data_IF_616575842044
#
_entry.id   IF_616575842044
#
_cell.length_a   1.000
_cell.length_b   1.000
_cell.length_c   1.000
_cell.angle_alpha   90.00
_cell.angle_beta   90.00
_cell.angle_gamma   90.00
#
_symmetry.space_group_name_H-M   'P 1'
#
loop_
_entity.id
_entity.type
_entity.pdbx_description
1 polymer ?
#
# COMPACT_ATOMS: atom_id res chain seq x y z
N UNK A 1 -42.66 -15.03 -15.39
CA UNK A 1 -41.56 -14.57 -15.74
C UNK A 1 -40.88 -13.15 -15.91
N UNK A 2 -41.63 -11.80 -15.98
CA UNK A 2 -40.86 -10.79 -15.42
C UNK A 2 -40.44 -10.42 -14.10
N UNK A 3 -41.07 -10.89 -13.06
CA UNK A 3 -40.46 -10.81 -11.71
C UNK A 3 -39.26 -11.44 -11.49
N UNK A 4 -39.23 -12.81 -11.92
CA UNK A 4 -37.58 -13.17 -12.33
C UNK A 4 -36.77 -12.69 -12.56
N UNK A 5 -36.57 -12.34 -13.68
CA UNK A 5 -36.09 -11.47 -14.30
C UNK A 5 -35.48 -10.26 -13.65
N UNK A 6 -36.05 -9.28 -13.11
CA UNK A 6 -36.49 -8.16 -12.00
C UNK A 6 -35.46 -8.58 -11.04
N UNK A 7 -35.63 -9.78 -10.44
CA UNK A 7 -35.20 -9.69 -9.09
C UNK A 7 -33.58 -10.84 -9.24
N UNK A 8 -33.08 -11.36 -10.25
CA UNK A 8 -31.91 -11.84 -10.87
C UNK A 8 -31.23 -10.59 -11.22
N UNK A 9 -31.54 -9.56 -11.54
CA UNK A 9 -30.98 -8.18 -11.95
C UNK A 9 -30.46 -7.50 -10.59
N UNK A 10 -31.63 -7.60 -9.63
CA UNK A 10 -31.83 -6.93 -8.76
C UNK A 10 -30.69 -7.28 -7.47
N UNK A 11 -30.29 -8.35 -7.91
CA UNK A 11 -29.13 -9.52 -7.12
C UNK A 11 -28.17 -9.55 -7.30
N UNK A 12 -28.10 -9.56 -9.07
CA UNK A 12 -26.73 -9.00 -9.55
C UNK A 12 -26.05 -7.48 -9.37
N UNK A 13 -26.77 -6.32 -9.71
CA UNK A 13 -26.43 -5.40 -9.48
C UNK A 13 -25.74 -4.98 -7.73
N UNK A 14 -26.32 -5.64 -6.81
CA UNK A 14 -26.07 -5.94 -5.25
C UNK A 14 -24.74 -6.35 -4.94
N UNK A 15 -24.61 -7.61 -5.88
CA UNK A 15 -23.11 -8.60 -5.57
C UNK A 15 -22.37 -7.53 -6.28
N UNK A 16 -22.60 -6.94 -7.69
CA UNK A 16 -21.53 -6.40 -8.10
C UNK A 16 -21.20 -4.86 -7.36
N UNK A 17 -22.37 -4.13 -6.43
CA UNK A 17 -21.89 -3.25 -5.34
C UNK A 17 -20.97 -3.97 -4.02
N UNK A 18 -21.97 -4.78 -3.24
CA UNK A 18 -20.85 -5.50 -2.54
C UNK A 18 -19.27 -5.94 -3.12
N UNK A 19 -19.02 -6.06 -3.88
CA UNK A 19 -17.67 -6.61 -4.53
C UNK A 19 -16.97 -5.63 -4.33
N UNK A 20 -17.50 -4.26 -5.37
CA UNK A 20 -16.78 -3.11 -5.49
C UNK A 20 -16.06 -2.64 -3.66
N UNK A 21 -17.63 -3.01 -2.91
CA UNK A 21 -17.22 -2.36 -1.83
C UNK A 21 -16.31 -3.19 -0.95
N UNK A 22 -15.95 -4.49 -1.51
CA UNK A 22 -15.23 -5.24 -0.78
C UNK A 22 -13.86 -5.16 -1.33
N UNK A 23 -13.94 -4.87 -2.31
CA UNK A 23 -12.22 -4.25 -3.26
C UNK A 23 -11.88 -3.02 -2.34
N UNK A 24 -12.79 -2.27 -2.09
CA UNK A 24 -12.56 -0.74 -1.78
C UNK A 24 -11.45 -1.16 -0.01
N UNK A 25 -12.60 -2.39 0.74
CA UNK A 25 -11.94 -2.14 2.31
C UNK A 25 -10.98 -3.39 2.14
N UNK A 26 -10.58 -4.59 1.32
CA UNK A 26 -9.40 -5.07 0.82
C UNK A 26 -8.21 -4.03 0.92
N UNK A 27 -8.51 -2.99 -0.02
CA UNK A 27 -7.46 -2.16 -0.24
C UNK A 27 -7.06 -1.30 1.11
N UNK A 28 -7.93 -0.86 1.83
CA UNK A 28 -8.10 -0.11 2.74
C UNK A 28 -7.11 -0.50 4.46
N UNK A 29 -8.00 -1.76 4.60
CA UNK A 29 -7.58 -2.56 5.26
C UNK A 29 -6.36 -3.17 6.11
N UNK A 30 -5.93 -3.96 4.82
CA UNK A 30 -5.07 -4.61 4.61
C UNK A 30 -3.72 -4.62 4.15
N UNK A 31 -2.98 -3.31 4.99
CA UNK A 31 -1.71 -3.33 5.01
C UNK A 31 -0.94 -4.70 4.98
N UNK A 32 0.20 -4.73 4.46
CA UNK A 32 1.62 -6.03 5.35
C UNK A 32 1.18 -6.12 6.51
N UNK A 33 1.47 -7.62 7.12
CA UNK A 33 1.33 -8.04 8.03
C UNK A 33 2.54 -7.42 9.28
N UNK A 34 2.59 -7.17 10.00
CA UNK A 34 3.36 -6.13 11.23
C UNK A 34 4.56 -7.30 11.16
N UNK A 35 4.23 -8.70 11.23
CA UNK A 35 5.69 -9.17 10.86
C UNK A 35 6.75 -9.13 9.66
N UNK A 36 5.99 -8.90 8.87
CA UNK A 36 6.92 -8.54 7.79
C UNK A 36 7.81 -6.82 7.95
N UNK A 37 7.07 -6.15 8.48
CA UNK A 37 7.96 -4.91 9.16
C UNK A 37 9.28 -5.26 10.29
N UNK A 38 8.85 -6.18 11.33
CA UNK A 38 9.99 -6.83 12.08
C UNK A 38 11.23 -7.34 11.07
N UNK A 39 10.71 -8.25 10.07
CA UNK A 39 12.05 -9.10 9.16
C UNK A 39 12.83 -7.61 8.66
N UNK A 40 12.09 -6.70 8.06
CA UNK A 40 12.68 -5.28 7.37
C UNK A 40 13.57 -4.54 8.34
N UNK A 41 13.61 -4.58 9.31
CA UNK A 41 14.05 -3.63 10.57
C UNK A 41 15.19 -4.55 10.73
N UNK A 42 14.90 -6.15 11.12
CA UNK A 42 16.11 -7.25 11.30
C UNK A 42 17.00 -6.95 10.64
N UNK A 43 16.45 -7.28 9.26
CA UNK A 43 17.89 -7.50 8.38
C UNK A 43 18.22 -6.54 7.82
N UNK A 44 18.37 -4.88 7.97
CA UNK A 44 18.54 -3.67 7.40
C UNK A 44 20.01 -3.49 8.98
N UNK A 45 19.04 -3.89 9.68
CA UNK A 45 20.35 -3.44 10.87
C UNK A 45 21.17 -4.60 11.06
N UNK A 46 21.08 -6.17 10.72
CA UNK A 46 21.78 -7.17 10.35
C UNK A 46 22.89 -6.29 9.38
N UNK A 47 22.61 -5.86 8.21
CA UNK A 47 22.85 -5.51 6.89
C UNK A 47 24.30 -4.47 7.28
N UNK A 48 23.54 -3.71 8.34
CA UNK A 48 25.05 -2.29 8.80
C UNK A 48 25.71 -2.99 9.77
N UNK A 49 25.53 -3.70 10.94
CA UNK A 49 26.40 -4.86 11.39
C UNK A 49 27.31 -5.25 10.51
N UNK A 50 27.28 -5.96 9.28
CA UNK A 50 27.99 -6.74 8.50
C UNK A 50 28.63 -6.10 7.94
N UNK A 51 28.23 -4.47 7.40
CA UNK A 51 29.36 -3.96 7.13
C UNK A 51 30.33 -3.07 8.07
N UNK A 52 30.40 -2.99 9.22
CA UNK A 52 30.70 -2.57 10.25
C UNK A 52 31.43 -3.73 10.70
N UNK A 53 31.51 -5.04 10.40
CA UNK A 53 32.62 -6.10 10.71
C UNK A 53 33.60 -6.26 9.68
N UNK A 54 33.02 -5.58 8.47
CA UNK A 54 34.28 -5.77 7.71
C UNK A 54 35.76 -4.43 7.70
N UNK A 55 36.48 -4.59 8.55
CA UNK A 55 37.49 -3.86 8.67
C UNK A 55 38.41 -3.87 7.44
N UNK A 56 38.12 -2.75 6.58
CA UNK A 56 38.37 -2.06 5.28
C UNK A 56 39.85 -1.32 5.90
N UNK A 57 40.75 -1.62 5.54
CA UNK A 57 42.07 -0.37 5.24
C UNK A 57 42.11 0.66 5.28
N UNK A 58 40.71 1.29 4.39
CA UNK A 58 40.46 2.61 3.57
C UNK A 58 39.23 2.95 4.16
N UNK A 59 39.53 3.88 4.99
CA UNK A 59 38.11 4.67 5.56
C UNK A 59 37.56 5.16 4.39
N UNK A 60 37.98 5.53 3.32
CA UNK A 60 36.79 6.36 2.20
C UNK A 60 35.77 5.35 1.58
N UNK A 61 36.50 3.79 0.97
CA UNK A 61 35.89 2.60 0.28
C UNK A 61 35.27 1.97 1.88
N UNK A 62 35.37 1.81 3.01
CA UNK A 62 34.38 1.43 3.66
C UNK A 62 32.95 2.61 3.95
N UNK A 63 33.02 4.03 3.72
CA UNK A 63 32.01 4.51 3.67
C UNK A 63 31.58 4.94 2.25
N UNK A 64 32.09 4.40 1.68
CA UNK A 64 31.09 4.42 0.16
C UNK A 64 30.23 3.22 -0.27
N UNK A 65 30.79 2.05 0.41
CA UNK A 65 30.24 0.81 0.55
C UNK A 65 29.12 0.75 1.73
N UNK A 66 29.43 1.42 2.63
CA UNK A 66 28.07 1.74 3.58
C UNK A 66 27.03 2.31 3.30
N UNK A 67 27.42 3.85 2.65
CA UNK A 67 26.90 4.69 2.33
C UNK A 67 25.93 4.18 0.85
N UNK A 68 26.10 3.08 0.28
CA UNK A 68 25.42 2.34 -0.94
C UNK A 68 24.59 1.62 -0.44
N UNK A 69 24.38 0.96 0.54
CA UNK A 69 24.34 -0.14 1.13
C UNK A 69 22.93 0.56 2.48
N UNK A 70 23.25 1.70 2.98
CA UNK A 70 22.56 2.45 3.51
C UNK A 70 21.41 3.30 2.82
N UNK A 71 21.59 3.26 1.62
CA UNK A 71 20.76 4.06 0.47
C UNK A 71 19.81 3.19 -0.30
N UNK A 72 20.44 1.66 -0.30
CA UNK A 72 19.50 0.81 -0.57
C UNK A 72 18.60 0.32 -0.37
N UNK A 73 18.62 -0.03 1.50
CA UNK A 73 17.66 -0.17 2.53
C UNK A 73 16.88 0.64 2.59
N UNK A 74 17.52 2.19 2.63
CA UNK A 74 16.54 3.25 2.56
C UNK A 74 15.55 3.40 1.32
N UNK A 75 15.99 3.17 0.10
CA UNK A 75 14.92 2.53 -1.06
C UNK A 75 13.79 1.45 -0.90
N UNK A 76 14.47 0.35 -0.20
CA UNK A 76 13.88 -0.72 0.09
C UNK A 76 12.69 -0.22 1.09
N UNK A 77 13.20 0.01 2.02
CA UNK A 77 12.07 0.77 2.98
C UNK A 77 11.27 1.86 2.74
N UNK A 78 11.13 2.41 1.61
CA UNK A 78 10.78 3.23 0.95
C UNK A 78 9.49 2.61 0.09
N UNK A 79 10.05 1.93 -0.79
CA UNK A 79 8.91 1.31 -1.38
C UNK A 79 7.82 0.22 -0.57
N UNK A 80 8.91 -0.44 0.27
CA UNK A 80 7.57 -1.33 1.35
C UNK A 80 6.56 -0.31 1.97
N UNK A 81 7.10 1.07 2.23
CA UNK A 81 5.68 2.08 3.03
C UNK A 81 5.34 2.13 2.03
N UNK A 82 5.39 2.42 0.99
CA UNK A 82 4.87 3.30 0.12
C UNK A 82 3.64 2.23 -0.92
N UNK A 83 3.93 0.79 -0.64
CA UNK A 83 3.25 -0.34 -1.20
C UNK A 83 1.95 -1.33 0.14
N UNK A 84 2.72 -0.69 1.38
CA UNK A 84 2.00 -0.96 2.64
C UNK A 84 1.00 -0.10 3.00
N UNK A 85 0.47 1.03 2.23
CA UNK A 85 -0.75 2.22 1.98
C UNK A 85 -0.84 2.66 0.84
N UNK A 86 -1.02 1.88 -0.08
CA UNK A 86 -0.86 2.06 -1.40
C UNK A 86 -2.21 3.31 -1.74
N UNK A 87 -3.14 3.51 -0.63
CA UNK A 87 -4.21 4.63 -1.10
C UNK A 87 -4.04 5.80 0.28
N UNK A 88 -2.63 5.71 1.14
CA UNK A 88 -1.91 6.80 2.14
C UNK A 88 -1.06 7.48 1.44
N UNK A 89 -0.82 8.65 0.85
CA UNK A 89 -0.01 9.31 0.27
C UNK A 89 -0.66 10.05 -1.01
N UNK A 90 0.20 10.95 -1.77
CA UNK A 90 0.12 11.96 -3.23
C UNK A 90 -0.55 11.34 -4.20
N UNK A 91 -0.71 9.66 -4.11
CA UNK A 91 -1.76 8.63 -5.10
C UNK A 91 -2.63 8.38 -4.42
N UNK A 92 -2.93 8.93 -3.24
CA UNK A 92 -4.41 8.32 -2.64
C UNK A 92 -5.43 8.81 -3.98
N UNK A 93 -6.61 7.70 -4.13
CA UNK A 93 -7.75 8.11 -5.13
C UNK A 93 -8.40 9.37 -4.39
N UNK A 94 -8.41 10.64 -4.99
CA UNK A 94 -9.21 11.44 -5.01
C UNK A 94 -10.84 10.91 -4.36
N UNK A 95 -11.41 12.05 -2.93
CA UNK A 95 -12.61 11.46 -3.50
C UNK A 95 -13.74 12.34 -3.83
N UNK A 96 -13.66 12.67 -5.03
CA UNK A 96 -14.03 13.92 -6.09
C UNK A 96 -15.35 13.31 -6.90
N UNK A 97 -14.86 11.69 -7.14
CA UNK A 97 -16.05 11.06 -8.01
C UNK A 97 -17.38 10.79 -7.02
N UNK A 98 -16.89 10.25 -5.35
CA UNK A 98 -18.03 10.16 -4.70
C UNK A 98 -18.21 11.26 -4.18
N UNK A 99 -18.07 12.49 -4.28
CA UNK A 99 -19.02 13.90 -3.87
C UNK A 99 -19.12 14.43 -5.31
N UNK A 100 -19.16 14.43 -6.14
CA UNK A 100 -20.17 14.41 -7.53
C UNK A 100 -21.42 13.77 -7.36
N UNK A 101 -21.33 12.68 -7.03
CA UNK A 101 -22.38 11.45 -6.80
C UNK A 101 -22.96 11.77 -5.83
N UNK A 102 -22.60 12.21 -4.58
CA UNK A 102 -23.25 12.78 -3.30
C UNK A 102 -23.93 13.95 -3.64
N UNK A 103 -23.37 15.29 -4.32
CA UNK A 103 -24.29 16.39 -4.91
C UNK A 103 -25.03 16.22 -5.41
N UNK A 104 -25.15 15.03 -6.51
CA UNK A 104 -26.40 14.34 -7.25
C UNK A 104 -27.57 14.22 -6.88
N UNK A 105 -27.19 13.54 -5.55
CA UNK A 105 -28.20 12.67 -5.07
C UNK A 105 -28.83 13.42 -4.09
N UNK A 106 -27.77 14.59 -3.24
CA UNK A 106 -28.23 15.28 -2.82
C UNK A 106 -29.18 16.88 -2.95
N UNK A 107 -29.03 16.84 -4.36
CA UNK A 107 -29.58 18.07 -5.30
C UNK A 107 -31.07 17.27 -5.73
N UNK A 108 -32.13 17.89 -5.08
CA UNK A 108 -33.34 17.30 -6.01
C UNK A 108 -33.31 18.21 -7.14
N UNK A 109 -33.84 17.65 -8.26
CA UNK A 109 -34.19 17.94 -9.50
C UNK A 109 -35.37 18.93 -9.59
#
# INVERSE_FOLDING_TARGET
>A
PGQEILHAETVREFNAFVEARRQRLYGVEKGLPVELWYVVIIGAVLSIVLTWLFALERLGIHLLVSGILAMFIGVTVFLIAAMDHPFRGALSISPEAFEIVLKTLMTPT
#
